data_IF_060836719296
#
_entry.id   IF_060836719296
#
_cell.length_a   1.000
_cell.length_b   1.000
_cell.length_c   1.000
_cell.angle_alpha   90.00
_cell.angle_beta   90.00
_cell.angle_gamma   90.00
#
_symmetry.space_group_name_H-M   'P 1'
#
loop_
_entity.id
_entity.type
_entity.pdbx_description
1 polymer ?
#
# COMPACT_ATOMS: atom_id res chain seq x y z
N UNK A 1 -35.33 18.61 -15.57
CA UNK A 1 -35.57 18.10 -14.43
C UNK A 1 -35.02 16.20 -14.66
N UNK A 2 -33.80 16.40 -13.62
CA UNK A 2 -33.04 16.93 -12.48
C UNK A 2 -31.22 16.55 -13.02
N UNK A 3 -30.55 17.70 -12.21
CA UNK A 3 -29.16 17.53 -12.09
C UNK A 3 -29.39 16.41 -11.12
N UNK A 4 -28.73 14.90 -11.10
CA UNK A 4 -28.24 14.50 -10.07
C UNK A 4 -26.50 14.89 -9.73
N UNK A 5 -26.32 15.36 -9.05
CA UNK A 5 -25.26 15.29 -8.83
C UNK A 5 -24.68 14.20 -8.06
N UNK A 6 -23.41 12.86 -8.65
CA UNK A 6 -23.46 12.01 -8.49
C UNK A 6 -21.97 12.69 -7.02
N UNK A 7 -22.62 11.64 -6.06
CA UNK A 7 -21.67 12.15 -5.01
C UNK A 7 -20.45 11.39 -4.57
N UNK A 8 -18.88 12.15 -5.14
CA UNK A 8 -17.70 11.41 -5.29
C UNK A 8 -17.87 10.54 -4.01
N UNK A 9 -18.56 10.53 -2.97
CA UNK A 9 -18.69 9.18 -1.71
C UNK A 9 -19.40 8.41 -1.92
N UNK A 10 -20.50 8.43 -3.01
CA UNK A 10 -21.33 7.17 -3.37
C UNK A 10 -20.17 6.24 -4.36
N UNK A 11 -19.87 6.81 -5.32
CA UNK A 11 -18.67 5.75 -5.75
C UNK A 11 -17.74 5.33 -4.94
N UNK A 12 -16.98 5.77 -4.39
CA UNK A 12 -15.84 5.54 -2.89
C UNK A 12 -16.19 4.51 -1.77
N UNK A 13 -17.66 4.89 -1.58
CA UNK A 13 -18.31 3.84 -0.88
C UNK A 13 -18.63 2.29 -1.52
N UNK A 14 -18.96 2.26 -2.21
CA UNK A 14 -19.07 0.54 -2.98
C UNK A 14 -17.82 0.10 -3.46
N UNK A 15 -16.50 0.96 -3.52
CA UNK A 15 -15.43 0.85 -3.58
C UNK A 15 -14.46 0.09 -2.62
N UNK A 16 -14.81 0.58 -1.19
CA UNK A 16 -14.89 -0.12 0.13
C UNK A 16 -15.62 -0.85 0.68
N UNK A 17 -16.55 -0.67 0.41
CA UNK A 17 -17.79 -1.33 0.94
C UNK A 17 -18.11 -3.09 1.01
N UNK A 18 -17.27 -3.67 0.07
CA UNK A 18 -17.68 -4.87 -0.41
C UNK A 18 -15.92 -5.75 -0.93
N UNK A 19 -15.65 -6.24 0.17
CA UNK A 19 -14.77 -7.48 -0.51
C UNK A 19 -13.15 -6.98 -0.75
N UNK A 20 -12.06 -6.93 -0.69
CA UNK A 20 -10.82 -6.80 -1.66
C UNK A 20 -10.77 -7.10 -2.77
N UNK A 21 -10.62 -5.96 -4.18
CA UNK A 21 -10.07 -6.33 -5.39
C UNK A 21 -9.17 -6.93 -5.14
N UNK A 22 -9.40 -8.16 -6.30
CA UNK A 22 -8.06 -9.66 -5.92
C UNK A 22 -6.85 -9.18 -6.01
N UNK A 23 -6.19 -8.16 -5.73
CA UNK A 23 -4.80 -7.65 -6.14
C UNK A 23 -4.10 -6.70 -5.15
N UNK A 24 -5.04 -6.11 -4.15
CA UNK A 24 -4.60 -4.89 -3.09
C UNK A 24 -5.19 -5.76 -1.97
N UNK A 25 -4.02 -5.27 -1.22
CA UNK A 25 -4.17 -5.77 0.50
C UNK A 25 -4.07 -4.53 0.94
N UNK A 26 -5.61 -3.82 1.23
CA UNK A 26 -5.65 -3.42 2.18
C UNK A 26 -5.32 -3.58 3.72
N UNK A 27 -3.97 -3.39 4.33
CA UNK A 27 -3.71 -3.95 5.80
C UNK A 27 -4.96 -2.22 6.36
N UNK A 28 -6.27 -2.26 6.54
CA UNK A 28 -7.03 -1.85 6.91
C UNK A 28 -6.72 -1.72 9.39
N UNK A 29 -5.83 -0.92 9.53
CA UNK A 29 -5.89 -1.02 10.70
C UNK A 29 -6.87 -0.40 11.70
N UNK A 30 -8.09 -1.03 12.02
CA UNK A 30 -9.31 -0.20 12.59
C UNK A 30 -9.81 -0.60 13.91
N UNK A 31 -10.31 0.37 14.81
CA UNK A 31 -10.29 0.47 16.11
C UNK A 31 -11.96 0.28 15.97
N UNK A 32 -12.59 0.18 17.24
CA UNK A 32 -13.66 0.26 17.66
C UNK A 32 -14.44 1.39 16.94
N UNK A 33 -15.75 0.94 16.48
CA UNK A 33 -16.27 2.13 16.08
C UNK A 33 -16.74 3.14 17.57
N UNK A 34 -16.67 2.88 18.68
CA UNK A 34 -16.67 3.99 19.75
C UNK A 34 -15.80 5.18 20.11
N UNK A 35 -14.98 5.43 19.60
CA UNK A 35 -13.98 6.48 19.55
C UNK A 35 -13.85 7.84 18.48
N UNK A 36 -14.99 7.31 17.27
CA UNK A 36 -14.63 8.06 16.38
C UNK A 36 -15.39 9.02 16.46
N UNK A 37 -15.21 10.15 17.38
CA UNK A 37 -15.66 11.22 17.00
C UNK A 37 -15.58 11.61 15.69
N UNK A 38 -16.50 11.92 14.67
CA UNK A 38 -17.21 11.98 13.33
C UNK A 38 -16.29 13.62 13.64
N UNK A 39 -14.95 13.57 13.06
CA UNK A 39 -14.60 14.92 12.77
C UNK A 39 -15.43 15.88 11.73
N UNK A 40 -16.31 16.45 12.33
CA UNK A 40 -17.65 17.18 12.04
C UNK A 40 -16.89 18.50 10.99
N UNK A 41 -15.59 18.87 11.18
CA UNK A 41 -14.74 19.75 9.75
C UNK A 41 -14.32 18.43 8.54
N UNK A 42 -14.71 19.20 7.82
CA UNK A 42 -13.96 18.86 6.39
C UNK A 42 -12.21 20.02 6.34
N UNK A 43 -11.88 19.22 6.20
CA UNK A 43 -10.46 19.82 6.32
C UNK A 43 -10.50 19.93 5.21
N UNK A 44 -10.42 21.26 4.34
CA UNK A 44 -9.82 21.22 3.07
C UNK A 44 -8.31 20.71 2.87
N UNK A 45 -8.60 19.83 1.96
CA UNK A 45 -7.35 19.52 1.34
C UNK A 45 -5.90 20.22 0.92
N UNK A 46 -4.57 19.99 1.33
CA UNK A 46 -3.83 20.83 1.37
C UNK A 46 -3.62 21.30 -0.20
N UNK A 47 -2.99 22.53 -0.48
CA UNK A 47 -3.37 23.25 -2.06
C UNK A 47 -2.50 22.87 -3.21
N UNK A 48 -1.09 21.39 -2.60
CA UNK A 48 -0.65 21.19 -3.30
C UNK A 48 -1.17 19.51 -3.27
N UNK A 49 -1.55 19.15 -2.52
CA UNK A 49 -2.63 17.91 -2.67
C UNK A 49 -3.64 17.92 -4.05
N UNK A 50 -4.33 18.83 -3.31
CA UNK A 50 -5.80 19.70 -4.55
C UNK A 50 -5.46 19.87 -6.03
N UNK A 51 -4.28 20.46 -6.09
CA UNK A 51 -3.38 20.33 -7.52
C UNK A 51 -2.58 18.98 -8.10
N UNK A 52 -2.51 18.28 -7.55
CA UNK A 52 -1.77 16.75 -7.92
C UNK A 52 -3.02 16.03 -8.19
N UNK A 53 -4.26 15.96 -7.42
CA UNK A 53 -5.98 15.40 -7.71
C UNK A 53 -6.93 16.32 -8.66
N UNK A 54 -6.91 17.42 -9.03
CA UNK A 54 -6.69 18.08 -10.23
C UNK A 54 -6.50 18.05 -11.58
N UNK A 55 -5.08 17.70 -11.82
CA UNK A 55 -4.69 16.73 -12.53
C UNK A 55 -4.72 15.48 -12.83
N UNK A 56 -5.05 14.77 -11.70
CA UNK A 56 -5.00 13.17 -11.57
C UNK A 56 -6.70 13.05 -12.39
N UNK A 57 -7.36 13.92 -12.37
CA UNK A 57 -9.05 13.50 -12.48
C UNK A 57 -8.82 14.53 -13.85
N UNK A 58 -8.17 15.25 -14.56
CA UNK A 58 -7.81 15.31 -16.10
C UNK A 58 -7.15 14.33 -16.90
N UNK A 59 -5.88 13.39 -16.67
CA UNK A 59 -5.88 12.00 -16.81
C UNK A 59 -6.93 10.91 -16.39
N UNK A 60 -7.66 10.57 -15.35
CA UNK A 60 -8.43 9.78 -15.10
C UNK A 60 -9.74 9.64 -15.91
N UNK A 61 -10.02 11.18 -16.39
CA UNK A 61 -11.45 11.60 -17.59
C UNK A 61 -10.62 11.35 -18.62
N UNK A 62 -9.59 11.55 -19.29
CA UNK A 62 -8.98 11.28 -20.80
C UNK A 62 -8.79 9.83 -20.92
N UNK A 63 -8.24 9.05 -19.92
CA UNK A 63 -8.68 7.25 -19.98
C UNK A 63 -9.83 6.70 -20.12
N UNK A 64 -10.51 7.42 -19.16
CA UNK A 64 -11.95 6.78 -18.72
C UNK A 64 -12.68 7.09 -20.71
N UNK A 65 -12.74 8.21 -20.64
CA UNK A 65 -13.18 8.31 -22.38
C UNK A 65 -12.68 7.63 -23.24
N UNK A 66 -11.19 7.39 -23.44
CA UNK A 66 -10.25 6.11 -24.47
C UNK A 66 -10.68 4.75 -24.02
N UNK A 67 -11.04 4.40 -23.29
CA UNK A 67 -11.06 2.91 -22.82
C UNK A 67 -12.32 2.08 -22.19
N UNK A 68 -13.76 3.30 -23.01
CA UNK A 68 -15.09 2.78 -22.89
C UNK A 68 -15.31 1.16 -23.71
N UNK A 69 -14.34 0.87 -23.96
CA UNK A 69 -14.39 -0.50 -25.16
C UNK A 69 -13.99 -1.64 -24.32
N UNK A 70 -13.25 -1.88 -22.93
CA UNK A 70 -12.67 -2.92 -22.70
C UNK A 70 -12.73 -3.49 -21.31
N UNK A 71 -14.13 -2.80 -20.68
CA UNK A 71 -14.46 -3.42 -19.26
C UNK A 71 -13.07 -3.48 -17.79
N UNK A 72 -12.24 -2.89 -17.79
CA UNK A 72 -11.06 -2.46 -17.29
C UNK A 72 -11.55 -1.45 -15.87
N UNK A 73 -11.20 -1.44 -14.49
CA UNK A 73 -11.34 -1.07 -13.43
C UNK A 73 -10.79 0.39 -13.36
N UNK A 74 -11.37 1.22 -12.37
CA UNK A 74 -10.78 2.93 -12.66
C UNK A 74 -9.01 2.55 -12.60
N UNK A 75 -8.67 2.18 -11.38
CA UNK A 75 -7.43 2.26 -11.11
C UNK A 75 -5.94 1.51 -12.34
N UNK A 76 -6.36 1.15 -13.25
CA UNK A 76 -5.64 0.59 -14.62
C UNK A 76 -5.88 1.19 -15.72
N UNK A 77 -6.67 2.61 -15.36
CA UNK A 77 -6.40 3.65 -16.68
C UNK A 77 -5.38 4.31 -16.05
N UNK A 78 -4.31 4.87 -15.18
CA UNK A 78 -3.28 5.29 -15.59
C UNK A 78 -1.75 4.64 -15.38
N UNK A 79 -1.07 4.79 -15.73
CA UNK A 79 0.29 4.64 -16.29
C UNK A 79 1.01 5.17 -15.03
N UNK A 80 2.38 4.80 -15.01
CA UNK A 80 3.41 4.95 -14.00
C UNK A 80 3.44 6.05 -14.59
N UNK A 81 4.08 6.43 -15.21
CA UNK A 81 4.58 7.63 -16.62
C UNK A 81 3.57 8.98 -16.05
N UNK A 82 2.76 8.87 -16.49
CA UNK A 82 1.66 9.76 -16.04
C UNK A 82 1.96 10.27 -14.40
N UNK A 83 1.49 9.36 -13.67
CA UNK A 83 1.59 9.52 -12.50
C UNK A 83 2.78 10.17 -12.04
N UNK A 84 4.04 10.00 -12.87
CA UNK A 84 5.45 10.65 -12.05
C UNK A 84 5.53 11.93 -13.00
N UNK A 85 4.86 11.96 -13.81
CA UNK A 85 4.93 13.42 -14.39
C UNK A 85 4.28 14.27 -13.23
N UNK A 86 2.92 13.69 -13.15
CA UNK A 86 1.88 14.74 -11.92
C UNK A 86 2.60 14.91 -10.11
N UNK A 87 3.57 13.86 -10.02
CA UNK A 87 4.04 13.36 -8.59
C UNK A 87 5.68 12.59 -8.93
N UNK A 88 6.24 13.29 -9.49
CA UNK A 88 7.78 12.83 -9.41
C UNK A 88 7.81 12.41 -7.55
N UNK A 89 8.26 11.12 -7.64
CA UNK A 89 8.94 10.83 -5.67
C UNK A 89 10.59 11.11 -5.55
N UNK A 90 10.85 11.63 -5.01
CA UNK A 90 12.08 11.99 -4.25
C UNK A 90 12.85 10.61 -3.54
N UNK A 91 13.81 10.79 -4.15
CA UNK A 91 14.66 9.36 -3.50
C UNK A 91 14.51 9.89 -1.95
N UNK A 92 14.29 8.87 -1.19
CA UNK A 92 14.75 8.99 0.55
C UNK A 92 15.05 7.83 1.41
N UNK A 93 15.72 7.33 2.63
CA UNK A 93 15.90 6.30 3.50
C UNK A 93 15.15 5.96 4.09
N UNK A 94 14.45 4.68 4.29
CA UNK A 94 13.33 4.27 4.81
C UNK A 94 14.20 3.83 6.34
N UNK A 95 13.96 4.72 7.29
CA UNK A 95 14.15 4.39 8.50
C UNK A 95 13.73 2.86 9.18
N UNK A 96 14.94 1.98 9.77
CA UNK A 96 14.53 0.77 10.48
C UNK A 96 14.43 0.65 12.15
N UNK A 97 13.89 0.13 12.61
CA UNK A 97 13.80 -0.57 14.24
C UNK A 97 13.89 -1.64 14.27
N UNK A 98 14.90 -1.98 15.04
CA UNK A 98 15.44 -3.54 15.43
C UNK A 98 13.91 -4.51 15.92
N UNK A 99 13.72 -5.42 15.38
CA UNK A 99 12.55 -6.55 15.88
C UNK A 99 13.41 -7.47 17.11
N UNK A 100 12.64 -8.53 17.66
CA UNK A 100 13.23 -9.28 18.29
C UNK A 100 13.70 -10.58 17.67
N UNK A 101 14.78 -10.97 17.48
CA UNK A 101 15.12 -12.46 16.79
C UNK A 101 14.13 -13.13 16.62
N UNK A 102 13.61 -13.78 17.83
CA UNK A 102 12.80 -14.71 18.41
C UNK A 102 11.19 -14.67 17.66
N UNK A 103 11.07 -13.15 17.06
CA UNK A 103 9.83 -13.23 16.32
C UNK A 103 10.01 -13.18 14.92
N UNK A 104 11.58 -12.97 14.39
CA UNK A 104 12.09 -13.09 13.53
C UNK A 104 12.10 -14.58 12.78
N UNK A 105 13.03 -15.21 13.95
CA UNK A 105 13.08 -16.84 13.54
C UNK A 105 12.03 -17.15 13.53
N UNK A 106 10.80 -17.04 13.96
CA UNK A 106 9.73 -17.82 14.09
C UNK A 106 8.95 -17.33 12.74
N UNK A 107 8.70 -16.52 11.98
CA UNK A 107 8.57 -15.93 10.26
C UNK A 107 9.71 -16.44 9.49
N UNK A 108 10.65 -16.31 9.73
CA UNK A 108 11.81 -17.01 8.94
C UNK A 108 12.01 -18.52 8.62
N UNK A 109 11.64 -19.43 10.14
CA UNK A 109 11.59 -20.53 9.85
C UNK A 109 10.22 -21.15 9.66
N UNK A 110 9.22 -20.09 9.42
CA UNK A 110 7.58 -20.92 8.76
C UNK A 110 7.73 -20.82 7.16
N UNK A 111 9.32 -20.33 6.00
CA UNK A 111 9.13 -20.27 5.05
C UNK A 111 9.55 -21.85 4.63
N UNK A 112 10.69 -22.08 5.10
CA UNK A 112 11.25 -23.71 5.14
C UNK A 112 9.35 -25.13 4.74
N UNK A 113 9.10 -24.64 5.87
CA UNK A 113 7.76 -25.59 6.86
C UNK A 113 7.18 -25.65 4.86
N UNK A 114 7.03 -24.18 4.80
CA UNK A 114 5.52 -24.19 3.78
C UNK A 114 6.36 -24.68 2.16
N UNK A 115 7.61 -24.09 2.07
CA UNK A 115 8.56 -24.99 0.57
C UNK A 115 8.45 -27.03 0.68
N UNK A 116 8.34 -27.28 1.67
CA UNK A 116 8.36 -28.78 1.79
C UNK A 116 6.82 -29.08 2.06
N UNK A 117 6.09 -28.36 2.29
CA UNK A 117 4.57 -28.44 2.04
C UNK A 117 3.91 -28.45 0.60
N UNK A 118 4.55 -27.47 0.00
CA UNK A 118 3.21 -27.03 -1.10
C UNK A 118 4.48 -26.71 -2.12
N UNK A 119 5.83 -26.77 -2.35
CA UNK A 119 6.63 -26.78 -2.84
C UNK A 119 7.07 -24.87 -2.99
N UNK A 120 7.34 -24.41 -3.93
CA UNK A 120 7.46 -23.26 -4.31
C UNK A 120 6.16 -22.48 -4.14
N UNK A 121 6.34 -21.48 -2.73
CA UNK A 121 5.54 -20.96 -2.68
C UNK A 121 5.09 -19.68 -3.31
N UNK A 122 6.34 -19.57 -4.79
CA UNK A 122 6.03 -18.16 -5.44
C UNK A 122 4.70 -18.74 -6.61
N UNK A 123 4.28 -19.91 -6.87
CA UNK A 123 3.25 -20.76 -7.94
C UNK A 123 2.29 -19.86 -8.14
N UNK A 124 1.63 -19.49 -6.83
CA UNK A 124 0.12 -18.60 -6.82
C UNK A 124 -0.24 -17.43 -6.62
N UNK A 125 -0.65 -16.85 -7.42
CA UNK A 125 -0.89 -15.91 -7.07
C UNK A 125 -1.58 -15.49 -5.78
N UNK A 126 -2.81 -15.77 -4.95
CA UNK A 126 -3.16 -15.58 -3.42
C UNK A 126 -1.63 -16.07 -2.74
N UNK A 127 -1.07 -17.20 -3.20
CA UNK A 127 0.14 -18.09 -1.92
C UNK A 127 1.24 -17.32 -1.41
N UNK A 128 1.41 -16.14 -2.43
CA UNK A 128 2.45 -15.28 -2.04
C UNK A 128 2.03 -14.14 -0.96
N UNK A 129 0.99 -14.07 -1.09
CA UNK A 129 0.09 -12.98 -0.43
C UNK A 129 -0.18 -13.66 0.92
N UNK A 130 -0.71 -14.37 1.04
CA UNK A 130 -0.77 -15.37 2.69
C UNK A 130 -0.15 -16.12 3.08
N UNK A 131 1.25 -15.99 2.26
CA UNK A 131 2.36 -16.86 3.17
C UNK A 131 3.59 -16.63 2.92
N UNK A 132 3.72 -14.86 2.17
CA UNK A 132 4.75 -14.24 2.50
C UNK A 132 4.36 -13.04 2.91
N UNK A 133 3.56 -12.12 2.35
CA UNK A 133 3.63 -11.26 2.89
C UNK A 133 2.88 -10.50 4.60
N UNK A 134 1.53 -11.31 4.51
CA UNK A 134 0.88 -11.89 5.97
C UNK A 134 1.47 -11.64 6.47
N UNK A 135 2.88 -13.13 6.80
CA UNK A 135 3.25 -13.74 7.77
C UNK A 135 4.91 -12.55 8.37
N UNK A 136 5.01 -11.66 7.42
CA UNK A 136 6.06 -10.41 7.55
C UNK A 136 5.45 -9.44 8.62
N UNK A 137 3.82 -9.02 7.97
CA UNK A 137 3.22 -8.00 8.86
C UNK A 137 2.01 -8.38 9.72
N UNK A 138 2.28 -9.75 9.91
CA UNK A 138 1.56 -10.13 11.49
C UNK A 138 3.17 -10.21 12.23
N UNK A 139 3.90 -10.67 11.78
CA UNK A 139 5.29 -10.78 12.67
C UNK A 139 5.38 -9.36 13.37
N UNK A 140 4.94 -8.26 12.44
CA UNK A 140 6.12 -7.09 13.15
C UNK A 140 4.46 -6.49 13.63
N UNK A 141 3.01 -6.76 13.50
CA UNK A 141 2.30 -6.58 14.03
C UNK A 141 2.03 -7.00 15.75
N UNK A 142 2.18 -8.50 15.64
CA UNK A 142 2.17 -8.58 16.99
C UNK A 142 3.36 -8.05 18.10
N UNK A 143 4.13 -7.19 17.85
CA UNK A 143 5.01 -6.56 18.42
C UNK A 143 4.71 -5.32 19.43
N UNK A 144 3.44 -5.26 18.94
CA UNK A 144 2.56 -4.35 19.81
C UNK A 144 1.40 -4.40 20.49
N UNK A 145 1.46 -5.75 20.50
CA UNK A 145 0.68 -6.57 22.26
C UNK A 145 -0.94 -6.45 21.86
N UNK A 146 -1.35 -6.10 20.49
CA UNK A 146 -2.59 -6.10 20.92
C UNK A 146 -3.08 -4.20 20.45
N UNK A 147 -1.73 -3.42 21.25
CA UNK A 147 -1.73 -1.87 20.87
C UNK A 147 -1.84 -1.58 19.51
N UNK A 148 -3.18 -0.92 19.54
CA UNK A 148 -3.25 -0.77 17.93
C UNK A 148 -2.79 0.79 17.54
N UNK A 149 -2.40 0.51 16.11
CA UNK A 149 -1.54 1.84 15.79
C UNK A 149 -2.64 2.31 14.67
N UNK A 150 -2.60 3.80 14.80
CA UNK A 150 -3.31 4.69 14.04
C UNK A 150 -2.08 5.49 12.90
N UNK A 151 -1.41 4.35 12.06
CA UNK A 151 -0.92 4.36 10.79
C UNK A 151 -1.62 4.14 9.87
N UNK A 152 -1.49 4.89 8.62
CA UNK A 152 -2.30 4.24 7.75
C UNK A 152 -1.58 3.81 6.76
N UNK A 153 -1.41 2.68 6.11
CA UNK A 153 -0.34 1.79 4.99
C UNK A 153 -1.07 1.51 3.94
N UNK A 154 -0.79 1.60 2.61
CA UNK A 154 -1.46 0.71 1.54
C UNK A 154 -0.38 0.10 1.31
N UNK A 155 -1.28 -1.15 1.00
CA UNK A 155 0.04 -2.48 1.07
C UNK A 155 -0.56 -2.67 -0.66
N UNK A 156 0.43 -3.21 -1.48
CA UNK A 156 0.11 -3.48 -3.29
C UNK A 156 1.27 -4.30 -3.54
N UNK A 157 0.47 -5.93 -3.84
CA UNK A 157 1.13 -6.36 -4.60
C UNK A 157 1.18 -5.93 -5.94
N UNK A 158 2.52 -5.79 -6.62
CA UNK A 158 2.36 -5.69 -8.10
C UNK A 158 2.79 -7.25 -8.62
N UNK A 159 2.48 -6.96 -10.16
CA UNK A 159 2.91 -7.95 -10.96
C UNK A 159 4.46 -7.76 -10.82
N UNK A 160 5.24 -9.17 -11.21
CA UNK A 160 6.41 -10.09 -11.64
C UNK A 160 7.06 -8.69 -12.60
N UNK A 161 6.48 -8.36 -13.54
CA UNK A 161 7.19 -7.60 -14.26
C UNK A 161 6.85 -6.04 -14.45
N UNK A 162 5.93 -6.05 -13.98
CA UNK A 162 4.74 -4.72 -13.43
C UNK A 162 4.95 -3.93 -12.47
N UNK A 163 5.82 -3.59 -12.16
CA UNK A 163 5.95 -2.72 -10.45
C UNK A 163 5.71 -1.59 -10.64
N UNK A 164 5.79 -1.21 -11.62
CA UNK A 164 5.49 0.30 -12.17
C UNK A 164 3.77 0.48 -11.86
N UNK A 165 3.03 -0.41 -12.41
CA UNK A 165 2.02 -0.21 -12.09
C UNK A 165 1.53 0.18 -10.83
N UNK A 166 2.19 -1.26 -10.24
CA UNK A 166 1.91 -1.37 -8.51
C UNK A 166 2.46 0.27 -7.93
N UNK A 167 3.40 1.00 -8.18
CA UNK A 167 3.58 1.77 -7.80
C UNK A 167 2.36 2.87 -8.27
N UNK A 168 1.90 3.24 -9.63
CA UNK A 168 0.77 3.64 -9.92
C UNK A 168 -0.26 3.59 -9.24
N UNK A 169 -0.72 2.52 -8.77
CA UNK A 169 -1.60 2.31 -7.74
C UNK A 169 -1.55 2.80 -6.05
N UNK A 170 -0.27 2.61 -5.95
CA UNK A 170 -0.19 3.37 -4.33
C UNK A 170 -0.40 4.52 -4.38
N UNK A 171 -0.08 4.98 -5.41
CA UNK A 171 0.49 6.76 -5.23
C UNK A 171 -1.47 7.56 -5.17
N UNK A 172 -1.76 6.88 -6.60
CA UNK A 172 -3.50 7.70 -6.69
C UNK A 172 -4.56 7.18 -5.50
N UNK A 173 -3.74 6.09 -4.92
CA UNK A 173 -4.80 5.09 -2.90
C UNK A 173 -4.37 6.15 -2.52
N UNK A 174 -3.11 6.42 -1.90
CA UNK A 174 -2.81 7.17 -1.44
C UNK A 174 -3.11 8.61 -1.17
N UNK A 175 -2.82 9.04 -2.02
CA UNK A 175 -4.00 10.55 -2.26
C UNK A 175 -5.36 10.72 -2.01
N UNK A 176 -5.93 9.51 -2.73
CA UNK A 176 -7.54 9.63 -2.36
C UNK A 176 -7.61 9.20 -0.89
N UNK A 177 -6.75 8.27 -0.01
CA UNK A 177 -6.84 7.94 0.99
C UNK A 177 -6.35 9.28 2.49
N UNK A 178 -5.48 10.22 1.81
CA UNK A 178 -5.30 11.29 2.59
C UNK A 178 -6.27 12.68 2.43
N UNK A 179 -6.97 12.65 1.04
CA UNK A 179 -8.28 13.30 0.91
C UNK A 179 -9.68 12.95 1.44
N UNK A 180 -9.58 11.60 1.40
CA UNK A 180 -11.22 10.87 2.06
C UNK A 180 -10.72 11.02 3.90
N UNK A 181 -9.10 10.83 4.09
CA UNK A 181 -9.28 10.82 6.00
C UNK A 181 -8.86 12.09 6.24
N UNK A 182 -7.99 12.94 5.44
CA UNK A 182 -7.66 14.64 5.81
C UNK A 182 -6.14 14.35 6.55
N UNK A 183 -5.78 13.07 5.59
CA UNK A 183 -4.28 12.95 6.13
C UNK A 183 -2.86 13.52 5.55
N UNK A 184 -2.41 14.76 6.33
CA UNK A 184 -0.91 14.97 5.62
C UNK A 184 -0.16 14.07 5.16
N UNK A 185 -0.06 12.55 6.09
CA UNK A 185 0.84 11.68 5.39
C UNK A 185 -0.18 10.32 5.12
N UNK A 186 0.63 9.44 4.21
CA UNK A 186 -0.03 8.59 3.85
C UNK A 186 1.23 7.07 3.26
N UNK A 187 1.43 6.25 3.98
CA UNK A 187 2.21 5.41 3.73
C UNK A 187 2.21 4.02 2.44
N UNK A 188 3.11 3.82 1.68
CA UNK A 188 2.99 2.61 0.81
C UNK A 188 3.93 2.12 0.67
N UNK A 189 3.45 0.70 0.67
CA UNK A 189 4.14 -0.50 0.30
C UNK A 189 4.24 -1.65 -0.69
N UNK A 190 5.00 -0.89 -2.30
CA UNK A 190 4.49 -2.00 -3.44
C UNK A 190 5.38 -2.94 -3.17
N UNK A 191 5.09 -4.46 -3.48
CA UNK A 191 6.19 -5.56 -3.81
C UNK A 191 6.15 -6.53 -4.81
N UNK A 192 7.07 -7.07 -5.66
CA UNK A 192 6.63 -8.39 -6.35
C UNK A 192 7.43 -9.15 -5.67
N UNK A 193 7.30 -9.62 -4.38
CA UNK A 193 7.39 -10.53 -3.18
C UNK A 193 9.25 -10.42 -3.10
N UNK A 194 9.87 -9.63 -4.42
CA UNK A 194 11.51 -10.23 -4.83
C UNK A 194 11.96 -8.68 -4.21
N UNK A 195 11.09 -7.49 -4.95
CA UNK A 195 11.67 -5.80 -5.13
C UNK A 195 10.24 -5.59 -4.01
N UNK A 196 10.91 -4.29 -2.82
CA UNK A 196 10.25 -3.77 -1.97
C UNK A 196 10.63 -2.23 -2.54
N UNK A 197 9.46 -1.23 -2.04
CA UNK A 197 9.56 -0.10 -2.37
C UNK A 197 8.66 0.65 -0.98
N UNK A 198 9.37 1.35 -0.41
CA UNK A 198 8.53 1.65 0.88
C UNK A 198 8.52 3.58 -0.22
N UNK A 199 7.11 3.64 0.56
CA UNK A 199 7.02 5.41 0.05
C UNK A 199 6.10 6.08 1.36
N UNK A 200 5.86 7.16 0.89
CA UNK A 200 5.06 7.83 1.83
C UNK A 200 4.73 9.31 0.91
N UNK A 201 3.75 9.34 0.83
CA UNK A 201 2.99 10.42 0.35
C UNK A 201 2.48 11.30 1.14
N UNK A 202 3.04 13.04 1.13
CA UNK A 202 3.18 14.02 2.24
C UNK A 202 2.16 15.15 1.37
N UNK A 203 1.84 16.08 1.90
CA UNK A 203 0.98 17.13 1.95
C UNK A 203 1.79 18.03 -0.01
N UNK A 204 3.42 17.82 0.27
CA UNK A 204 3.93 18.50 -0.92
C UNK A 204 4.55 17.78 -1.64
N UNK A 205 4.93 16.43 -1.61
CA UNK A 205 5.69 15.32 -2.61
C UNK A 205 5.61 13.83 -1.89
N UNK A 206 5.87 13.60 -3.13
CA UNK A 206 5.66 11.73 -2.64
C UNK A 206 7.28 11.44 -2.58
N UNK A 207 7.92 10.96 -1.41
CA UNK A 207 9.12 10.08 -1.45
C UNK A 207 9.10 8.56 -1.33
N UNK A 208 10.41 8.05 -2.09
CA UNK A 208 9.90 6.79 -2.40
C UNK A 208 11.77 5.98 -2.50
N UNK A 209 11.73 5.07 -1.57
CA UNK A 209 13.19 4.05 -1.67
C UNK A 209 13.63 3.65 -2.93
N UNK A 210 14.57 3.63 -2.70
CA UNK A 210 15.24 2.39 -4.07
C UNK A 210 14.85 1.34 -3.97
N UNK A 211 14.89 -0.16 -5.13
CA UNK A 211 14.29 -1.47 -4.70
C UNK A 211 15.32 -1.72 -3.72
N UNK A 212 14.43 -2.41 -2.84
CA UNK A 212 14.63 -3.48 -1.83
C UNK A 212 14.82 -4.65 -2.33
N UNK A 213 16.25 -5.16 -2.30
CA UNK A 213 16.15 -6.83 -3.04
C UNK A 213 15.62 -7.96 -1.69
N UNK A 214 15.12 -9.00 -1.86
CA UNK A 214 15.39 -10.14 -1.35
C UNK A 214 15.76 -11.09 -1.93
N UNK A 215 17.48 -11.75 -1.22
CA UNK A 215 17.74 -12.20 -1.68
C UNK A 215 17.06 -13.51 -1.04
N UNK A 216 17.53 -14.75 -1.91
CA UNK A 216 16.81 -16.12 -2.08
C UNK A 216 18.08 -16.77 -1.99
N UNK A 217 18.11 -18.30 -0.69
CA UNK A 217 18.98 -18.87 -0.76
C UNK A 217 18.06 -20.51 -0.59
N UNK A 218 18.20 -21.07 -1.40
CA UNK A 218 17.36 -22.15 -1.78
C UNK A 218 15.89 -22.47 -1.65
N UNK A 219 15.41 -21.39 -2.54
CA UNK A 219 14.06 -20.81 -2.87
C UNK A 219 13.63 -20.34 -1.43
N UNK A 220 14.26 -20.15 -0.77
CA UNK A 220 13.68 -19.25 0.57
C UNK A 220 14.33 -17.94 0.97
N UNK A 221 13.58 -16.95 1.26
CA UNK A 221 14.19 -15.36 1.61
C UNK A 221 15.31 -15.64 2.25
N UNK A 222 16.29 -14.96 2.98
CA UNK A 222 17.32 -14.89 3.17
C UNK A 222 16.47 -14.20 5.08
N UNK A 223 16.81 -14.66 6.14
CA UNK A 223 16.91 -14.21 7.34
C UNK A 223 17.01 -12.59 7.39
N UNK A 224 17.90 -12.17 6.87
CA UNK A 224 18.74 -11.22 6.44
C UNK A 224 17.76 -9.84 6.12
N UNK A 225 17.16 -10.38 4.58
CA UNK A 225 16.31 -10.19 4.16
C UNK A 225 15.15 -9.63 4.79
N UNK A 226 14.77 -10.44 5.11
CA UNK A 226 12.94 -10.81 5.91
C UNK A 226 13.46 -9.92 6.93
N UNK A 227 14.38 -9.41 7.53
CA UNK A 227 14.84 -8.68 8.76
C UNK A 227 14.97 -7.01 8.71
N UNK A 228 15.48 -6.93 7.27
CA UNK A 228 15.20 -5.75 6.57
C UNK A 228 13.84 -4.86 6.26
N UNK A 229 13.04 -6.33 5.82
CA UNK A 229 11.83 -5.44 5.32
C UNK A 229 10.97 -5.47 6.58
N UNK A 230 11.12 -6.60 7.68
CA UNK A 230 10.20 -6.10 8.96
C UNK A 230 10.56 -5.08 9.45
N UNK A 231 11.93 -4.60 10.07
CA UNK A 231 12.56 -3.54 10.94
C UNK A 231 12.06 -2.01 10.21
N UNK A 232 11.91 -2.09 8.65
CA UNK A 232 11.38 -0.72 7.94
C UNK A 232 9.92 -0.44 8.45
N UNK A 233 8.77 -1.70 8.02
CA UNK A 233 7.60 -1.67 7.99
C UNK A 233 7.41 -1.70 9.64
N UNK A 234 8.42 -2.07 11.14
CA UNK A 234 8.18 -1.44 12.15
C UNK A 234 8.39 -0.49 12.88
N UNK A 235 9.30 0.27 11.78
CA UNK A 235 9.67 1.99 12.00
C UNK A 235 8.69 2.49 11.50
N UNK A 236 8.00 2.00 10.19
CA UNK A 236 6.59 3.18 10.21
C UNK A 236 5.65 2.98 10.68
N UNK A 237 5.40 1.76 11.61
CA UNK A 237 3.79 1.37 12.64
C UNK A 237 4.40 1.64 13.75
N UNK A 238 5.80 2.38 14.32
CA UNK A 238 6.50 2.93 15.90
C UNK A 238 6.28 3.71 15.52
N UNK A 239 6.12 4.78 14.68
CA UNK A 239 6.28 6.37 14.28
C UNK A 239 5.38 7.35 14.88
N UNK A 240 5.31 8.06 15.88
CA UNK A 240 4.01 8.71 16.09
C UNK A 240 3.55 9.70 15.50
N UNK A 241 2.18 9.83 15.20
CA UNK A 241 1.80 10.81 14.14
C UNK A 241 1.96 12.19 14.37
#
# INVERSE_FOLDING_TARGET
MLNEEIDPADEIGDLFGGSPTKKVIHVLVVVDREGLEARDTEIAPHPSRKRRWDKLNEVLDKNKKAKKSAGSTGFSYVSFSEINNIMPAVEYEQTSKPIPDEKLDAVHGYFPLLLKAFGDVVTGKEAKRLHFIVPVLASVCALFNGDRRDKRVCIVEAKRDDIQQGLAHAYVGSEALADVEGLTQVYSIVTNFVEWYFSRSLDEKIERTSAITISMENHVPTRESVKRIAEMIYSILSEDN
#
